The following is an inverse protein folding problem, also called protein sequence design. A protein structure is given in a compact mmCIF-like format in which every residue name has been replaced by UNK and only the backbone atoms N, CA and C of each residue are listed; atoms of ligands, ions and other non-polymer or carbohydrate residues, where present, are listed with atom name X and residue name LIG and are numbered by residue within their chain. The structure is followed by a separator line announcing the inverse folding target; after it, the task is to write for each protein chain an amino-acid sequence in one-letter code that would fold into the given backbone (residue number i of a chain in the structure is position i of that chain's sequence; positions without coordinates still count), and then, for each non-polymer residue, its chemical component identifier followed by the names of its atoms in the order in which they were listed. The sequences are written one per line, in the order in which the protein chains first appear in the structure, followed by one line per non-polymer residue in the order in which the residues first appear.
data_IF_946437133907
#
_entry.id   IF_946437133907
#
_cell.length_a   1.000
_cell.length_b   1.000
_cell.length_c   1.000
_cell.angle_alpha   90.00
_cell.angle_beta   90.00
_cell.angle_gamma   90.00
#
_symmetry.space_group_name_H-M   'P 1'
#
loop_
_entity.id
_entity.type
_entity.pdbx_description
1 polymer ?
#
# COMPACT_ATOMS: atom_id res chain seq x y z
N UNK A 1 27.72 -2.47 17.20
CA UNK A 1 26.31 -2.79 16.12
C UNK A 1 26.42 -0.93 15.45
N UNK A 2 26.10 -1.18 14.39
CA UNK A 2 26.00 -0.11 13.53
C UNK A 2 24.07 0.48 13.37
N UNK A 3 23.44 1.79 13.42
CA UNK A 3 22.67 2.69 12.79
C UNK A 3 21.88 1.20 11.95
N UNK A 4 22.92 0.95 10.77
CA UNK A 4 22.01 -0.13 9.96
C UNK A 4 22.85 -1.22 9.91
N UNK A 5 22.11 -2.32 9.41
CA UNK A 5 22.86 -3.36 9.08
C UNK A 5 22.93 -4.21 7.48
N UNK A 6 24.23 -4.74 7.00
CA UNK A 6 24.11 -5.12 5.76
C UNK A 6 23.90 -6.53 5.92
N UNK A 7 22.99 -7.20 5.06
CA UNK A 7 22.81 -8.69 4.55
C UNK A 7 22.43 -8.67 3.19
N UNK A 8 23.52 -10.16 2.52
CA UNK A 8 23.90 -10.25 1.15
C UNK A 8 22.62 -11.32 0.85
N UNK A 9 21.39 -11.16 0.30
CA UNK A 9 21.27 -12.94 -0.15
C UNK A 9 21.71 -13.31 -1.60
N UNK A 10 21.87 -14.38 -1.28
CA UNK A 10 23.12 -15.04 -2.32
C UNK A 10 21.99 -16.06 -3.05
N UNK A 11 21.97 -15.89 -4.37
CA UNK A 11 21.22 -17.00 -5.25
C UNK A 11 22.61 -17.44 -6.35
N UNK A 12 21.66 -18.33 -6.82
CA UNK A 12 23.04 -19.21 -7.64
C UNK A 12 23.06 -17.89 -9.18
N UNK A 13 22.22 -17.06 -9.30
CA UNK A 13 22.70 -16.05 -10.34
C UNK A 13 23.06 -14.30 -9.80
N UNK A 14 22.42 -13.95 -8.69
CA UNK A 14 23.27 -12.77 -8.28
C UNK A 14 23.47 -12.75 -6.80
N UNK A 15 23.90 -11.76 -6.17
CA UNK A 15 24.13 -11.65 -4.76
C UNK A 15 23.67 -10.08 -4.67
N UNK A 16 22.76 -10.44 -3.91
CA UNK A 16 21.56 -8.90 -3.43
C UNK A 16 22.02 -8.25 -1.94
N UNK A 17 22.56 -6.70 -1.96
CA UNK A 17 22.81 -6.19 -0.91
C UNK A 17 21.69 -5.54 -0.53
N UNK A 18 20.93 -6.27 0.76
CA UNK A 18 20.03 -5.47 1.72
C UNK A 18 20.79 -5.13 3.26
N UNK A 19 19.85 -3.88 2.81
CA UNK A 19 20.31 -3.10 4.03
C UNK A 19 19.20 -2.72 4.62
N UNK A 20 19.11 -2.73 6.36
CA UNK A 20 18.07 -2.35 6.93
C UNK A 20 18.66 -1.77 8.31
N UNK A 21 17.50 -1.39 8.89
CA UNK A 21 17.51 -0.06 10.20
C UNK A 21 17.83 -1.39 11.50
N UNK A 22 18.65 -1.18 12.17
CA UNK A 22 18.67 -2.00 13.82
C UNK A 22 18.00 -1.93 15.09
N UNK A 23 17.97 -2.10 15.82
CA UNK A 23 17.35 -1.46 16.77
C UNK A 23 17.94 -0.17 17.32
N UNK A 24 19.19 -0.03 17.20
CA UNK A 24 20.11 0.92 17.86
C UNK A 24 19.83 2.29 16.61
N UNK A 25 19.40 1.54 15.24
CA UNK A 25 19.33 2.81 14.09
C UNK A 25 17.66 3.28 14.56
N UNK A 26 16.50 2.46 15.01
CA UNK A 26 15.15 2.79 15.59
C UNK A 26 15.54 3.58 16.73
N UNK A 27 16.24 3.57 17.26
CA UNK A 27 15.92 4.06 19.03
C UNK A 27 16.38 5.74 18.47
N UNK A 28 17.55 6.23 17.31
CA UNK A 28 17.82 7.62 17.37
C UNK A 28 16.29 8.36 16.57
N UNK A 29 15.49 7.37 15.79
CA UNK A 29 14.78 8.30 14.54
C UNK A 29 12.75 7.90 15.38
N UNK A 30 12.87 7.58 16.33
CA UNK A 30 11.73 7.85 17.63
C UNK A 30 11.19 8.98 17.75
N UNK A 31 10.02 9.70 17.35
CA UNK A 31 9.61 10.77 18.17
C UNK A 31 9.07 10.45 19.76
N UNK A 32 8.67 11.47 20.51
CA UNK A 32 7.85 11.36 21.49
C UNK A 32 6.52 11.01 20.85
N UNK A 33 5.85 11.07 19.82
CA UNK A 33 4.90 10.66 19.56
C UNK A 33 4.00 9.23 18.79
N UNK A 34 5.68 8.73 19.01
CA UNK A 34 5.52 7.28 18.39
C UNK A 34 5.16 6.31 19.71
N UNK A 35 3.50 5.85 19.54
CA UNK A 35 3.34 5.15 20.60
C UNK A 35 4.20 3.78 20.66
N UNK A 36 4.01 3.35 19.40
CA UNK A 36 4.77 1.78 19.73
C UNK A 36 6.45 1.95 19.12
N UNK A 37 7.03 1.12 19.41
CA UNK A 37 8.50 0.46 18.88
C UNK A 37 8.20 -0.12 17.74
N UNK A 38 8.61 0.57 16.52
CA UNK A 38 8.81 -0.37 14.81
C UNK A 38 9.48 -1.53 14.80
N UNK A 39 8.98 -2.31 14.14
CA UNK A 39 9.85 -3.82 13.74
C UNK A 39 11.22 -3.63 13.02
N UNK A 40 12.20 -3.96 13.45
CA UNK A 40 13.63 -4.01 12.77
C UNK A 40 13.47 -4.57 11.84
N UNK A 41 14.94 -4.88 10.73
CA UNK A 41 15.42 -5.60 10.00
C UNK A 41 15.74 -6.78 10.24
N UNK A 42 14.87 -8.01 10.13
CA UNK A 42 14.76 -9.09 9.90
C UNK A 42 15.13 -10.24 8.96
N UNK A 43 16.59 -9.91 8.01
CA UNK A 43 16.84 -10.71 7.13
C UNK A 43 16.26 -12.10 7.02
N UNK A 44 16.18 -13.03 7.81
CA UNK A 44 15.86 -14.21 7.50
C UNK A 44 13.85 -14.38 7.09
N UNK A 45 13.29 -13.23 7.32
CA UNK A 45 12.14 -13.40 6.63
C UNK A 45 11.46 -12.92 5.76
N UNK A 46 12.55 -12.37 4.81
CA UNK A 46 12.87 -12.10 3.54
C UNK A 46 12.89 -13.13 2.46
N UNK A 47 11.35 -13.41 1.82
CA UNK A 47 11.99 -14.69 0.37
C UNK A 47 11.82 -13.43 -0.26
N UNK A 48 12.33 -14.61 -1.21
CA UNK A 48 12.70 -13.57 -2.98
C UNK A 48 11.02 -12.00 -3.37
N UNK A 49 9.92 -13.09 -2.99
CA UNK A 49 8.90 -13.13 -3.83
C UNK A 49 8.53 -11.71 -2.81
N UNK A 50 8.65 -11.80 -1.27
CA UNK A 50 8.09 -10.35 -0.44
C UNK A 50 8.99 -9.46 -0.76
N UNK A 51 10.27 -9.86 -1.11
CA UNK A 51 11.18 -8.42 -1.62
C UNK A 51 10.77 -7.86 -2.94
N UNK A 52 10.49 -8.41 -3.49
CA UNK A 52 9.80 -7.72 -4.97
C UNK A 52 8.68 -6.64 -4.38
N UNK A 53 8.07 -6.97 -3.56
CA UNK A 53 6.55 -6.47 -3.32
C UNK A 53 6.97 -5.42 -2.20
N UNK A 54 7.92 -5.40 -1.17
CA UNK A 54 8.54 -4.77 -0.64
C UNK A 54 9.40 -3.29 -1.12
N UNK A 55 9.47 -3.82 -2.17
CA UNK A 55 10.86 -2.94 -3.18
C UNK A 55 9.10 -2.07 -3.81
N UNK A 56 8.40 -2.46 -4.39
CA UNK A 56 7.32 -1.91 -4.95
C UNK A 56 6.75 -0.78 -4.28
N UNK A 57 6.34 -1.15 -2.90
CA UNK A 57 6.08 -0.17 -2.01
C UNK A 57 6.88 1.22 -1.77
N UNK A 58 7.80 0.26 -1.11
CA UNK A 58 8.80 1.61 -0.60
C UNK A 58 9.19 2.61 -2.07
N UNK A 59 9.11 2.15 -3.25
CA UNK A 59 9.54 3.13 -4.84
C UNK A 59 8.37 3.82 -4.57
N UNK A 60 7.16 3.32 -4.61
CA UNK A 60 5.59 3.70 -4.63
C UNK A 60 5.68 5.06 -4.02
N UNK A 61 6.01 4.81 -2.26
CA UNK A 61 6.08 5.44 -0.92
C UNK A 61 6.70 6.90 -1.05
N UNK A 62 8.28 6.48 -1.62
CA UNK A 62 9.23 7.51 -1.98
C UNK A 62 8.42 8.46 -2.76
N UNK A 63 7.94 7.86 -4.17
CA UNK A 63 7.33 8.26 -5.40
C UNK A 63 6.61 9.59 -5.05
N UNK A 64 5.48 9.16 -3.95
CA UNK A 64 4.46 9.83 -3.36
C UNK A 64 5.19 11.16 -2.54
N UNK A 65 6.34 10.41 -1.50
CA UNK A 65 7.15 11.75 -0.86
C UNK A 65 7.46 12.70 -1.67
N UNK A 66 7.82 12.30 -2.81
CA UNK A 66 9.36 12.94 -3.31
C UNK A 66 7.85 14.53 -3.78
N UNK A 67 6.64 13.89 -4.02
CA UNK A 67 5.49 15.07 -4.38
C UNK A 67 4.62 15.61 -3.40
N UNK A 68 5.46 15.59 -2.21
CA UNK A 68 5.01 16.28 -1.01
C UNK A 68 4.02 15.46 0.26
N UNK A 69 3.44 14.17 -0.49
CA UNK A 69 2.89 13.17 0.46
C UNK A 69 3.64 13.38 1.83
N UNK A 70 3.01 12.85 2.75
CA UNK A 70 4.20 13.01 4.22
C UNK A 70 3.01 11.55 4.86
N UNK A 71 3.92 11.05 6.43
CA UNK A 71 2.65 10.78 7.33
C UNK A 71 2.86 8.87 6.60
N UNK A 72 3.24 8.04 5.99
CA UNK A 72 3.43 6.61 5.67
C UNK A 72 3.19 6.06 6.88
N UNK A 73 1.80 5.14 6.50
CA UNK A 73 1.68 4.18 7.94
C UNK A 73 1.55 2.86 7.06
N UNK A 74 2.56 1.94 7.27
CA UNK A 74 2.40 0.59 6.85
C UNK A 74 1.68 0.00 7.43
N UNK A 75 0.59 -1.05 6.05
CA UNK A 75 -0.72 -1.76 6.59
C UNK A 75 -0.10 -2.93 7.10
N UNK A 76 0.69 -3.72 6.94
CA UNK A 76 1.49 -4.79 7.43
C UNK A 76 1.44 -5.01 8.92
N UNK A 77 1.70 -3.83 9.85
CA UNK A 77 1.73 -3.85 11.10
C UNK A 77 0.60 -4.53 11.61
N UNK A 78 0.16 -4.92 12.54
CA UNK A 78 -0.43 -5.47 13.69
C UNK A 78 -1.42 -4.52 14.34
N UNK A 79 -0.25 -3.22 14.57
CA UNK A 79 -1.35 -2.22 15.43
C UNK A 79 -2.24 -1.52 14.21
N UNK A 80 -2.37 -1.60 13.16
CA UNK A 80 -2.79 -1.14 11.93
C UNK A 80 -4.56 -1.68 12.25
N UNK A 81 -4.61 -2.97 12.40
CA UNK A 81 -5.89 -3.16 12.57
C UNK A 81 -6.90 -2.69 14.18
N UNK A 82 -6.41 -2.14 15.29
CA UNK A 82 -6.52 -1.51 16.23
C UNK A 82 -6.63 -0.34 15.99
N UNK A 83 -6.01 1.03 15.21
CA UNK A 83 -5.81 1.60 14.96
C UNK A 83 -7.40 1.60 13.84
N UNK A 84 -7.58 0.70 12.70
CA UNK A 84 -8.59 1.24 11.78
C UNK A 84 -10.04 -0.27 11.52
N UNK A 85 -10.67 -0.12 11.92
CA UNK A 85 -11.65 -1.12 12.17
C UNK A 85 -12.14 -1.65 10.67
N UNK A 86 -10.88 -2.08 9.48
CA UNK A 86 -11.16 -2.62 8.27
C UNK A 86 -10.92 -4.11 8.32
N UNK A 87 -11.60 -4.60 7.32
CA UNK A 87 -11.87 -5.93 6.98
C UNK A 87 -10.30 -6.41 6.34
N UNK A 88 -10.16 -5.59 5.43
CA UNK A 88 -9.05 -5.99 4.34
C UNK A 88 -7.95 -4.60 5.01
N UNK A 89 -5.89 -4.71 5.11
CA UNK A 89 -5.42 -3.92 5.39
C UNK A 89 -4.89 -3.23 3.65
N UNK A 90 -4.42 -2.29 3.47
CA UNK A 90 -3.83 -1.73 2.59
C UNK A 90 -2.03 -2.02 2.69
N UNK A 91 -1.53 -1.95 1.80
CA UNK A 91 -0.05 -2.22 1.48
C UNK A 91 0.59 -1.04 2.19
N UNK A 92 0.23 0.26 2.31
CA UNK A 92 -0.19 1.78 3.21
C UNK A 92 -1.02 2.76 3.54
N UNK A 93 -1.02 3.34 4.15
CA UNK A 93 -1.73 4.92 4.42
C UNK A 93 -0.82 5.93 3.57
N UNK A 94 -0.92 7.05 3.36
CA UNK A 94 -0.52 8.17 3.47
C UNK A 94 -1.49 9.58 2.88
N UNK A 95 -0.98 10.77 3.61
CA UNK A 95 -1.44 11.96 3.36
C UNK A 95 -0.96 13.23 2.32
N UNK A 96 -1.60 13.07 1.43
CA UNK A 96 -1.09 14.08 -0.04
C UNK A 96 -1.26 15.43 0.69
N UNK A 97 -0.54 16.27 0.11
CA UNK A 97 -0.03 17.77 0.27
C UNK A 97 -0.98 18.61 0.69
N UNK A 98 -2.42 18.09 0.46
CA UNK A 98 -3.84 18.50 0.59
C UNK A 98 -4.56 18.22 1.89
N UNK A 99 -3.74 17.24 2.64
CA UNK A 99 -4.01 16.93 4.00
C UNK A 99 -5.17 15.40 3.79
N UNK A 100 -5.24 15.64 2.36
CA UNK A 100 -6.20 13.98 2.39
C UNK A 100 -5.63 12.27 2.65
N UNK A 101 -6.07 11.34 3.10
CA UNK A 101 -5.38 10.54 3.59
C UNK A 101 -5.70 9.49 2.43
N UNK A 102 -5.11 8.47 1.51
CA UNK A 102 -5.44 7.67 0.47
C UNK A 102 -4.82 6.32 1.00
N UNK A 103 -5.36 5.25 0.60
CA UNK A 103 -4.82 4.04 0.84
C UNK A 103 -4.16 3.46 -0.71
N UNK A 104 -2.94 3.13 -0.32
CA UNK A 104 -1.52 2.80 -1.13
C UNK A 104 -1.93 0.79 -1.57
N UNK A 105 -2.07 0.30 -2.75
CA UNK A 105 -2.16 -0.90 -3.02
C UNK A 105 -1.20 -0.95 -4.42
N UNK A 106 -0.01 -1.98 -3.73
CA UNK A 106 1.16 -2.52 -5.56
C UNK A 106 0.56 -3.83 -5.41
N UNK A 107 0.63 -3.94 -6.57
CA UNK A 107 -0.99 -5.49 -7.05
C UNK A 107 0.50 -5.89 -8.16
N UNK A 108 1.37 -6.62 -7.57
CA UNK A 108 1.93 -7.55 -8.65
C UNK A 108 1.50 -8.55 -9.32
N UNK A 109 0.55 -9.16 -8.45
CA UNK A 109 -0.08 -10.51 -9.03
C UNK A 109 -1.94 -10.17 -8.89
N UNK A 110 -2.03 -10.94 -9.76
CA UNK A 110 -3.70 -10.13 -9.86
C UNK A 110 -4.59 -11.62 -9.11
N UNK A 111 -5.27 -11.14 -8.15
CA UNK A 111 -6.60 -11.54 -7.29
C UNK A 111 -7.71 -12.49 -8.06
N UNK A 112 -8.16 -12.93 -7.25
CA UNK A 112 -9.51 -13.24 -8.01
C UNK A 112 -10.44 -12.34 -7.97
N UNK A 113 -11.58 -12.83 -8.80
CA UNK A 113 -12.67 -11.50 -8.56
C UNK A 113 -13.51 -11.69 -7.46
N UNK A 114 -13.53 -12.70 -6.93
CA UNK A 114 -14.13 -12.56 -5.30
C UNK A 114 -13.29 -12.15 -4.39
N UNK A 115 -11.75 -12.30 -4.41
CA UNK A 115 -10.95 -11.63 -3.89
C UNK A 115 -11.30 -10.27 -3.98
N UNK A 116 -11.52 -9.21 -5.12
CA UNK A 116 -11.39 -8.02 -5.36
C UNK A 116 -13.01 -7.48 -4.68
N UNK A 117 -14.20 -8.33 -5.05
CA UNK A 117 -14.95 -7.64 -4.60
C UNK A 117 -15.03 -7.64 -2.88
N UNK A 118 -14.46 -8.59 -2.20
CA UNK A 118 -14.18 -8.36 -1.06
C UNK A 118 -13.75 -6.97 -0.40
N UNK A 119 -12.63 -7.18 -1.20
CA UNK A 119 -11.33 -5.58 -0.74
C UNK A 119 -12.07 -4.60 -1.10
N UNK A 120 -13.15 -4.29 -2.37
CA UNK A 120 -13.90 -3.49 -2.71
C UNK A 120 -14.65 -2.78 -1.46
N UNK A 121 -15.19 -3.72 -1.24
CA UNK A 121 -16.23 -3.58 -0.29
C UNK A 121 -15.70 -2.88 1.28
N UNK A 122 -14.68 -3.41 1.76
CA UNK A 122 -13.60 -3.06 2.47
C UNK A 122 -13.13 -1.68 2.79
N UNK A 123 -12.28 -1.51 1.24
CA UNK A 123 -12.40 0.27 1.19
C UNK A 123 -13.21 0.80 0.93
N UNK A 124 -14.73 0.43 0.33
CA UNK A 124 -15.65 1.22 0.36
C UNK A 124 -16.04 1.60 1.93
N UNK A 125 -16.44 1.33 2.93
CA UNK A 125 -16.89 0.91 4.07
C UNK A 125 -15.48 1.61 4.48
N UNK A 126 -14.19 1.74 4.69
CA UNK A 126 -13.17 2.86 5.74
C UNK A 126 -13.71 4.09 4.96
N UNK A 127 -13.90 4.77 3.74
CA UNK A 127 -14.26 5.70 2.72
C UNK A 127 -15.23 6.55 3.32
N UNK A 128 -16.58 5.66 3.88
CA UNK A 128 -17.68 6.16 4.81
C UNK A 128 -17.29 6.25 5.76
N UNK A 129 -16.62 5.66 6.70
CA UNK A 129 -15.73 5.94 8.24
C UNK A 129 -14.22 6.88 7.84
N UNK A 130 -14.39 7.98 6.54
CA UNK A 130 -13.60 8.60 6.64
C UNK A 130 -12.04 8.68 7.10
N UNK A 131 -11.52 7.30 6.75
CA UNK A 131 -10.49 6.41 6.99
C UNK A 131 -9.44 6.95 5.80
N UNK A 132 -9.74 6.91 4.84
CA UNK A 132 -9.41 7.50 3.74
C UNK A 132 -10.20 7.56 2.78
N UNK A 133 -9.56 8.77 1.30
CA UNK A 133 -10.96 8.61 0.24
C UNK A 133 -10.57 8.01 -0.75
N UNK A 134 -9.46 7.79 -1.28
CA UNK A 134 -9.08 7.25 -2.29
C UNK A 134 -8.36 5.79 -2.15
N UNK A 135 -7.77 5.03 -3.18
CA UNK A 135 -7.28 3.75 -2.88
C UNK A 135 -6.51 3.73 -4.17
N UNK A 136 -5.22 4.14 -4.38
CA UNK A 136 -4.17 4.42 -5.48
C UNK A 136 -3.66 2.47 -5.51
N UNK A 137 -4.25 2.07 -6.99
CA UNK A 137 -3.76 0.81 -6.86
C UNK A 137 -2.52 0.74 -7.89
N UNK A 138 -1.28 0.61 -7.78
CA UNK A 138 0.04 0.93 -8.54
C UNK A 138 0.37 -0.60 -9.10
N UNK A 139 0.38 -0.75 -10.25
CA UNK A 139 1.02 -1.82 -11.13
C UNK A 139 2.38 -1.95 -11.71
N UNK A 140 3.04 -3.09 -11.73
CA UNK A 140 4.24 -2.88 -12.67
C UNK A 140 3.99 -2.49 -14.06
N UNK A 141 3.11 -3.03 -14.61
CA UNK A 141 3.24 -2.36 -16.14
C UNK A 141 1.50 -2.08 -16.63
N UNK A 142 1.12 -1.60 -17.61
CA UNK A 142 0.33 -1.18 -18.58
C UNK A 142 -0.61 -3.10 -18.79
N UNK A 143 -0.05 -3.67 -19.28
CA UNK A 143 -0.87 -5.21 -19.28
C UNK A 143 -1.71 -5.71 -17.95
N UNK A 144 -0.69 -5.51 -16.61
CA UNK A 144 -1.77 -5.70 -15.49
C UNK A 144 -2.56 -4.52 -15.30
N UNK A 145 -2.39 -3.09 -15.47
CA UNK A 145 -3.05 -2.08 -15.34
C UNK A 145 -4.61 -2.30 -16.30
N UNK A 146 -4.68 -2.80 -17.44
CA UNK A 146 -5.30 -3.40 -18.36
C UNK A 146 -6.62 -4.46 -17.32
N UNK A 147 -5.98 -5.56 -17.71
CA UNK A 147 -6.36 -6.39 -16.80
C UNK A 147 -7.21 -6.37 -15.57
N UNK A 148 -6.40 -5.61 -14.34
CA UNK A 148 -6.84 -5.49 -13.03
C UNK A 148 -8.50 -4.70 -13.64
N UNK A 149 -8.48 -3.24 -14.44
CA UNK A 149 -9.61 -2.40 -14.90
C UNK A 149 -10.40 -3.26 -15.42
N UNK A 150 -10.06 -4.06 -15.99
CA UNK A 150 -11.65 -5.15 -16.62
C UNK A 150 -11.98 -5.85 -15.43
N UNK A 151 -11.48 -6.33 -14.41
CA UNK A 151 -12.18 -7.27 -13.18
C UNK A 151 -13.09 -6.37 -12.43
N UNK A 152 -12.31 -5.29 -12.08
CA UNK A 152 -13.06 -3.88 -11.29
C UNK A 152 -14.22 -3.45 -11.61
N UNK A 153 -14.65 -3.59 -13.26
CA UNK A 153 -15.16 -3.24 -14.20
C UNK A 153 -16.54 -4.28 -13.98
N UNK A 154 -15.68 -5.65 -14.24
CA UNK A 154 -17.10 -6.71 -14.55
C UNK A 154 -17.38 -6.78 -13.08
N UNK A 155 -17.35 -6.55 -11.77
CA UNK A 155 -18.08 -6.22 -10.53
C UNK A 155 -18.96 -5.50 -10.30
N UNK A 156 -20.54 -5.65 -10.26
CA UNK A 156 -21.57 -5.02 -10.60
C UNK A 156 -22.00 -4.41 -9.32
N UNK A 157 -21.72 -5.42 -7.83
CA UNK A 157 -21.89 -5.34 -6.53
C UNK A 157 -20.95 -5.41 -6.16
N UNK A 158 -21.29 -5.29 -4.63
CA UNK A 158 -20.02 -5.75 -2.98
C UNK A 158 -21.19 -6.30 -2.51
N UNK A 159 -20.74 -6.85 -1.23
CA UNK A 159 -21.44 -7.67 -0.90
C UNK A 159 -20.58 -6.65 1.10
N UNK A 160 -22.25 -5.98 1.33
CA UNK A 160 -22.01 -4.95 2.92
C UNK A 160 -22.89 -5.50 3.92
N UNK A 161 -22.36 -6.34 4.98
CA UNK A 161 -23.39 -6.53 5.86
C UNK A 161 -24.45 -7.71 5.52
N UNK A 162 -23.90 -8.56 4.73
CA UNK A 162 -24.88 -9.76 3.93
C UNK A 162 -25.89 -8.83 2.55
N UNK A 163 -26.07 -7.78 2.43
CA UNK A 163 -26.68 -7.05 1.29
C UNK A 163 -25.83 -6.73 0.49
N UNK A 164 -26.38 -7.22 -0.84
CA UNK A 164 -25.65 -6.70 -2.25
C UNK A 164 -25.85 -5.13 -2.50
N UNK A 165 -24.98 -4.30 -2.58
CA UNK A 165 -24.52 -2.81 -3.06
C UNK A 165 -24.23 -2.66 -3.81
N UNK A 166 -24.72 -2.37 -5.23
CA UNK A 166 -25.03 -2.18 -6.60
C UNK A 166 -23.67 -1.10 -6.69
N UNK A 167 -22.53 -1.53 -7.72
CA UNK A 167 -21.99 -0.11 -7.89
C UNK A 167 -21.87 1.15 -8.77
N UNK A 168 -22.44 2.04 -8.17
CA UNK A 168 -22.34 3.06 -9.39
C UNK A 168 -20.90 4.12 -9.16
N UNK A 169 -20.96 5.06 -10.20
CA UNK A 169 -20.08 5.60 -10.58
C UNK A 169 -18.91 6.40 -9.40
N UNK A 170 -19.79 6.57 -8.37
CA UNK A 170 -19.12 7.75 -7.27
C UNK A 170 -18.07 6.58 -6.70
N UNK A 171 -18.48 5.11 -6.45
CA UNK A 171 -18.07 3.90 -5.55
C UNK A 171 -16.30 3.61 -6.42
N UNK A 172 -16.68 3.66 -8.09
CA UNK A 172 -15.64 2.98 -8.77
C UNK A 172 -14.81 4.06 -9.05
N UNK A 173 -14.95 5.61 -8.41
CA UNK A 173 -14.26 6.75 -8.70
C UNK A 173 -13.34 6.28 -7.75
N UNK A 174 -13.75 5.59 -5.89
CA UNK A 174 -12.89 5.61 -5.22
C UNK A 174 -11.19 5.16 -5.51
N UNK A 175 -11.31 4.20 -6.68
CA UNK A 175 -10.42 3.49 -7.27
C UNK A 175 -9.35 4.27 -8.09
N UNK A 176 -8.22 4.45 -8.01
CA UNK A 176 -7.30 4.90 -9.17
C UNK A 176 -6.27 3.82 -9.18
N UNK A 177 -5.45 3.88 -10.95
CA UNK A 177 -5.06 2.87 -11.27
C UNK A 177 -4.02 3.66 -11.99
N UNK A 178 -2.44 3.12 -11.66
CA UNK A 178 -1.43 3.83 -12.35
C UNK A 178 -0.22 2.81 -12.46
N UNK A 179 0.61 2.95 -13.34
CA UNK A 179 1.74 2.33 -13.53
C UNK A 179 2.34 3.17 -12.70
N UNK A 180 4.06 2.99 -12.41
CA UNK A 180 4.51 3.35 -11.54
C UNK A 180 5.10 4.66 -12.28
N UNK A 181 5.46 4.54 -13.77
CA UNK A 181 5.83 6.02 -14.52
C UNK A 181 4.68 6.93 -14.45
N UNK A 182 3.18 6.51 -14.49
CA UNK A 182 2.32 7.05 -14.21
C UNK A 182 2.19 8.17 -13.35
N UNK A 183 2.69 7.21 -12.09
CA UNK A 183 2.56 8.04 -10.81
C UNK A 183 3.81 8.53 -10.69
N UNK A 184 4.34 8.60 -11.44
CA UNK A 184 5.94 9.71 -11.54
C UNK A 184 5.48 11.21 -12.46
N UNK A 185 4.46 10.69 -12.88
CA UNK A 185 4.13 11.70 -13.97
C UNK A 185 2.43 12.53 -13.02
N UNK A 186 2.06 12.11 -12.18
CA UNK A 186 0.71 12.35 -11.41
C UNK A 186 0.88 13.77 -11.06
N UNK A 187 0.20 14.65 -11.19
CA UNK A 187 -0.21 15.75 -10.35
C UNK A 187 -0.85 15.58 -9.30
N UNK A 188 -0.62 15.47 -7.76
CA UNK A 188 -1.21 15.29 -6.56
C UNK A 188 -2.45 16.64 -6.36
N UNK A 189 -2.20 17.68 -6.65
CA UNK A 189 -3.42 18.44 -6.62
C UNK A 189 -4.50 18.19 -6.80
N UNK A 190 -4.58 17.14 -8.21
CA UNK A 190 -6.33 17.07 -8.83
C UNK A 190 -6.74 16.00 -7.81
N UNK A 191 -6.10 15.86 -6.37
CA UNK A 191 -6.83 14.93 -5.37
C UNK A 191 -7.09 15.80 -4.07
N UNK A 192 -7.38 16.81 -4.53
CA UNK A 192 -7.58 18.08 -3.46
C UNK A 192 -8.86 18.30 -3.44
#
# INVERSE_FOLDING_TARGET
MGLIQKHVLESRASKIALWGITNDGLAVVLTPEDEIFPSRFEPYRITGWSLDHHLDNQLTRLTLEKKGAKGWINGDRSSFLSQYKVKHRPDGLITLPEGRVIAVETERNLKTKARYQSIMASHLLARTEKHWFYVFYVLPDEKKKRALRLIFDSIPHVIVNNQHVTLEEKHRNVFRFYTIDELIALELTNYA
#
